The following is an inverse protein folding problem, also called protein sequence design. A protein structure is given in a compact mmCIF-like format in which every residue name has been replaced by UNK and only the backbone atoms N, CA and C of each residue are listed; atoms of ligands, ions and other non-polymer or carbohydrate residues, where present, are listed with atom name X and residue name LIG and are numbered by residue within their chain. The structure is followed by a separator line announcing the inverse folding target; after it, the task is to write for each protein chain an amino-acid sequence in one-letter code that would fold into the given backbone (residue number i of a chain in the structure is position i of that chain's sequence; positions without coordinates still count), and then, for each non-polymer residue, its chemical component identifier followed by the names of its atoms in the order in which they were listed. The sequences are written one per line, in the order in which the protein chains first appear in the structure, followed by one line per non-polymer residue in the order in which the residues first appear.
data_IF_868188756262
#
_entry.id   IF_868188756262
#
_cell.length_a   1.000
_cell.length_b   1.000
_cell.length_c   1.000
_cell.angle_alpha   90.00
_cell.angle_beta   90.00
_cell.angle_gamma   90.00
#
_symmetry.space_group_name_H-M   'P 1'
#
loop_
_entity.id
_entity.type
_entity.pdbx_description
1 polymer ?
#
# COMPACT_ATOMS: atom_id res chain seq x y z
N UNK A 1 -13.51 5.13 -10.59
CA UNK A 1 -12.59 6.44 -10.62
C UNK A 1 -11.91 6.71 -9.61
N UNK A 2 -11.92 6.40 -8.44
CA UNK A 2 -11.10 6.47 -7.41
C UNK A 2 -9.81 5.12 -7.33
N UNK A 3 -10.04 3.63 -7.57
CA UNK A 3 -9.39 2.75 -7.71
C UNK A 3 -7.92 3.53 -8.89
N UNK A 4 -7.96 4.11 -9.55
CA UNK A 4 -7.31 4.36 -10.46
C UNK A 4 -5.52 5.10 -9.43
N UNK A 5 -5.99 5.97 -8.33
CA UNK A 5 -4.90 6.54 -8.07
C UNK A 5 -4.28 5.26 -7.04
N UNK A 6 -5.06 4.91 -6.17
CA UNK A 6 -4.05 3.10 -5.83
C UNK A 6 -3.47 2.70 -6.31
N UNK A 7 -3.36 2.05 -7.44
CA UNK A 7 -3.37 1.13 -8.57
C UNK A 7 -1.85 2.26 -9.05
N UNK A 8 -1.99 3.41 -9.13
CA UNK A 8 -1.21 4.08 -10.10
C UNK A 8 -0.18 4.25 -8.83
N UNK A 9 -0.31 4.74 -7.91
CA UNK A 9 0.49 4.49 -6.51
C UNK A 9 1.06 3.07 -6.37
N UNK A 10 0.50 2.37 -6.19
CA UNK A 10 1.29 0.90 -6.28
C UNK A 10 2.19 0.06 -7.65
N UNK A 11 1.42 1.11 -8.75
CA UNK A 11 2.57 0.65 -9.51
C UNK A 11 3.99 1.24 -9.49
N UNK A 12 3.84 2.38 -9.10
CA UNK A 12 5.18 2.97 -8.77
C UNK A 12 5.76 2.44 -8.06
N UNK A 13 5.52 2.25 -6.77
CA UNK A 13 6.15 1.52 -5.49
C UNK A 13 6.49 -0.14 -6.06
N UNK A 14 5.91 -0.61 -7.01
CA UNK A 14 6.40 -1.87 -7.29
C UNK A 14 7.94 -1.79 -8.35
N UNK A 15 7.65 -0.98 -8.97
CA UNK A 15 9.36 0.06 -9.74
C UNK A 15 10.46 -0.20 -8.77
N UNK A 16 9.57 0.42 -7.93
CA UNK A 16 11.32 0.71 -6.65
C UNK A 16 11.63 -0.54 -5.86
N UNK A 17 10.43 -1.24 -5.53
CA UNK A 17 10.82 -2.73 -5.15
C UNK A 17 11.62 -3.22 -5.85
N UNK A 18 11.43 -3.46 -7.17
CA UNK A 18 12.05 -4.20 -8.24
C UNK A 18 13.61 -3.56 -8.33
N UNK A 19 13.81 -2.67 -8.58
CA UNK A 19 15.04 -1.56 -8.80
C UNK A 19 15.86 -1.84 -7.31
N UNK A 20 15.22 -2.27 -5.92
CA UNK A 20 16.03 -2.87 -5.19
C UNK A 20 15.85 -2.05 -3.80
N UNK A 21 15.01 -0.37 -3.98
CA UNK A 21 14.98 0.58 -3.44
C UNK A 21 14.48 0.07 -1.49
N UNK A 22 13.98 -0.93 -1.45
CA UNK A 22 13.32 -1.49 -0.79
C UNK A 22 14.17 -2.78 0.16
N UNK A 23 15.09 -2.60 -0.34
CA UNK A 23 16.07 -3.86 0.06
C UNK A 23 15.44 -4.99 -0.32
N UNK A 24 15.90 -6.73 0.14
CA UNK A 24 15.85 -8.05 -0.43
C UNK A 24 14.76 -8.32 0.30
N UNK A 25 13.95 -8.38 1.46
CA UNK A 25 13.01 -8.74 2.04
C UNK A 25 11.82 -8.57 1.07
N UNK A 26 11.77 -6.89 0.59
CA UNK A 26 10.58 -7.02 -0.25
C UNK A 26 10.46 -7.78 -1.66
N UNK A 27 11.25 -8.37 -1.97
CA UNK A 27 11.46 -9.47 -2.97
C UNK A 27 11.79 -10.61 -2.96
N UNK A 28 11.55 -11.02 -1.63
CA UNK A 28 11.65 -12.68 -1.28
C UNK A 28 10.83 -13.31 -1.63
N UNK A 29 9.51 -12.69 -2.12
CA UNK A 29 8.44 -13.62 -2.33
C UNK A 29 7.27 -12.50 -2.92
N UNK A 30 6.64 -13.19 -3.42
CA UNK A 30 4.95 -12.15 -3.99
C UNK A 30 4.59 -11.53 -2.74
N UNK A 31 3.88 -12.32 -1.45
CA UNK A 31 3.41 -11.67 -0.46
C UNK A 31 4.31 -10.63 0.40
N UNK A 32 5.73 -10.52 0.38
CA UNK A 32 6.78 -9.91 0.98
C UNK A 32 6.81 -8.33 -0.37
N UNK A 33 6.90 -9.10 -1.50
CA UNK A 33 6.48 -8.05 -2.35
C UNK A 33 4.72 -6.60 -2.08
N UNK A 34 4.15 -7.69 -1.81
CA UNK A 34 2.62 -6.56 -1.80
C UNK A 34 2.93 -5.99 -0.44
N UNK A 35 3.17 -6.58 0.75
CA UNK A 35 3.62 -6.21 2.32
C UNK A 35 4.31 -4.74 1.67
N UNK A 36 5.40 -4.76 0.81
CA UNK A 36 6.31 -3.57 0.86
C UNK A 36 5.72 -2.34 -0.13
N UNK A 37 4.87 -2.86 -1.35
CA UNK A 37 4.37 -2.61 -1.55
C UNK A 37 2.91 -1.50 -0.93
N UNK A 38 2.15 -2.17 -0.61
CA UNK A 38 1.07 -1.66 0.26
C UNK A 38 1.71 -0.64 1.47
N UNK A 39 2.93 -0.46 2.29
CA UNK A 39 3.43 0.08 2.92
C UNK A 39 4.20 1.16 2.34
N UNK A 40 4.63 1.00 1.10
CA UNK A 40 4.91 2.30 0.03
C UNK A 40 3.73 3.18 -0.24
N UNK A 41 2.81 3.02 -0.44
CA UNK A 41 1.47 3.44 -1.29
C UNK A 41 1.31 4.44 0.18
N UNK A 42 1.18 3.71 1.19
CA UNK A 42 0.92 4.62 2.74
C UNK A 42 1.15 3.76 3.63
N UNK A 43 2.40 4.57 4.75
CA UNK A 43 2.63 3.72 5.80
C UNK A 43 1.82 3.65 6.63
N UNK A 44 0.87 4.67 6.91
CA UNK A 44 -0.14 4.91 7.63
C UNK A 44 -1.23 4.24 7.53
N UNK A 45 -1.72 4.01 6.70
CA UNK A 45 -3.00 3.12 6.23
C UNK A 45 -2.45 1.69 6.50
N UNK A 46 -1.10 1.38 6.07
CA UNK A 46 -0.33 -0.33 6.06
C UNK A 46 -0.82 -0.36 7.66
N UNK A 47 0.05 0.46 8.93
CA UNK A 47 0.16 0.19 9.74
C UNK A 47 -0.93 -0.03 10.54
N UNK A 48 -1.92 0.51 10.32
CA UNK A 48 -3.28 0.51 10.70
C UNK A 48 -4.37 -0.70 10.31
N UNK A 49 -3.74 -1.10 9.01
CA UNK A 49 -4.50 -2.10 8.69
C UNK A 49 -3.91 -3.53 8.69
N UNK A 50 -2.56 -3.68 8.89
CA UNK A 50 -1.54 -5.00 8.16
C UNK A 50 -0.28 -4.42 9.63
N UNK A 51 -0.18 -3.45 10.29
CA UNK A 51 0.86 -2.92 10.45
C UNK A 51 1.28 -4.42 12.04
N UNK A 52 -0.12 -4.59 12.73
CA UNK A 52 0.18 -6.08 13.85
C UNK A 52 0.73 -7.17 12.99
N UNK A 53 -0.57 -7.39 12.33
CA UNK A 53 -0.68 -8.53 11.22
C UNK A 53 -0.51 -8.80 10.06
N UNK A 54 0.76 -8.78 9.48
CA UNK A 54 1.04 -8.71 7.71
C UNK A 54 0.60 -9.43 7.25
N UNK A 55 0.10 -9.28 5.72
CA UNK A 55 -0.39 -10.40 5.13
C UNK A 55 0.80 -11.95 4.91
N UNK A 56 -0.45 -13.08 5.12
CA UNK A 56 0.80 -13.94 4.68
C UNK A 56 0.14 -14.30 3.38
N UNK A 57 1.64 -16.02 3.06
CA UNK A 57 1.77 -16.52 2.10
C UNK A 57 0.18 -16.66 2.03
N UNK A 58 -0.36 -17.19 0.74
CA UNK A 58 -1.40 -17.34 -0.06
C UNK A 58 -2.62 -17.39 0.99
N UNK A 59 -2.86 -15.86 1.14
CA UNK A 59 -4.17 -15.15 2.62
C UNK A 59 -4.69 -14.38 1.07
N UNK A 60 -5.99 -14.45 1.54
CA UNK A 60 -6.59 -13.71 0.25
C UNK A 60 -7.21 -12.75 1.60
N UNK A 61 -7.34 -11.38 2.05
CA UNK A 61 -7.88 -10.59 2.93
C UNK A 61 -9.04 -9.33 2.09
N UNK A 62 -9.84 -9.54 1.56
CA UNK A 62 -10.46 -8.75 1.06
C UNK A 62 -11.58 -7.84 2.01
N UNK A 63 -11.57 -8.03 3.38
CA UNK A 63 -11.75 -7.11 4.16
C UNK A 63 -11.24 -5.98 4.63
N UNK A 64 -9.82 -6.33 5.16
CA UNK A 64 -8.96 -5.45 5.37
C UNK A 64 -8.20 -4.76 3.92
N UNK A 65 -8.61 -5.33 2.51
CA UNK A 65 -7.96 -4.63 1.47
C UNK A 65 -9.22 -3.80 1.18
N UNK A 66 -10.21 -3.50 1.83
CA UNK A 66 -11.27 -2.65 2.01
C UNK A 66 -10.91 -1.50 2.74
N UNK A 67 -10.83 -2.16 4.10
CA UNK A 67 -10.35 -0.92 4.49
C UNK A 67 -9.40 -0.15 4.25
N UNK A 68 -8.28 -0.46 3.84
CA UNK A 68 -6.68 -0.02 3.33
C UNK A 68 -6.93 0.98 2.46
N UNK A 69 -8.01 0.91 1.32
CA UNK A 69 -9.13 1.43 0.19
C UNK A 69 -9.48 2.81 0.68
N UNK A 70 -9.98 2.62 1.97
CA UNK A 70 -10.58 3.46 2.20
C UNK A 70 -10.21 4.37 3.17
N UNK A 71 -9.43 3.71 3.93
CA UNK A 71 -7.79 4.84 4.69
C UNK A 71 -7.23 5.62 3.45
N UNK A 72 -6.79 5.07 2.43
CA UNK A 72 -6.08 5.94 1.70
C UNK A 72 -6.86 6.82 0.94
N UNK A 73 -7.95 6.64 0.71
CA UNK A 73 -8.77 7.55 -0.27
C UNK A 73 -9.03 8.91 0.88
N UNK A 74 -8.95 8.77 2.33
CA UNK A 74 -9.49 9.77 3.26
C UNK A 74 -7.80 10.59 2.94
N UNK A 75 -6.66 9.64 2.92
CA UNK A 75 -5.30 10.49 3.14
C UNK A 75 -5.22 11.25 1.77
N UNK A 76 -5.55 10.84 1.07
CA UNK A 76 -5.83 11.11 -0.76
C UNK A 76 -6.35 13.10 -0.85
N UNK A 77 -7.72 12.47 0.00
CA UNK A 77 -8.76 13.75 0.08
C UNK A 77 -8.40 14.84 1.30
N UNK A 78 -7.52 14.75 1.84
CA UNK A 78 -6.65 15.64 3.21
C UNK A 78 -5.40 16.35 2.35
N UNK A 79 -5.08 15.39 1.54
CA UNK A 79 -3.70 15.83 0.89
C UNK A 79 -4.16 16.97 -0.05
N UNK A 80 -5.08 16.65 -0.57
CA UNK A 80 -6.02 17.59 -1.85
C UNK A 80 -6.42 19.06 -1.38
N UNK A 81 -7.04 18.58 0.35
CA UNK A 81 -7.52 20.13 0.72
C UNK A 81 -6.15 20.86 1.10
N UNK A 82 -5.27 20.57 1.71
CA UNK A 82 -3.78 21.18 2.00
C UNK A 82 -3.54 21.48 0.72
N UNK A 83 -3.25 21.33 0.06
CA UNK A 83 -2.59 21.56 -1.51
C UNK A 83 -3.31 22.69 -2.11
N UNK A 84 -4.84 23.53 -1.45
CA UNK A 84 -5.45 24.34 -2.17
C UNK A 84 -5.51 25.50 -1.24
N UNK A 85 -5.04 25.25 -0.42
CA UNK A 85 -4.87 26.03 0.87
C UNK A 85 -3.35 26.97 1.27
#
# INVERSE_FOLDING_TARGET
MQDRDLNRRKEACYVDIDNGLWGRGCRSSQIAKENCALRCVSGGCYNTVYGEDPLEEGEVDIRRGREFRNCLRKEIQEEKKLAKE
#
